data_IF_064425437254
#
_entry.id   IF_064425437254
#
_cell.length_a   1.000
_cell.length_b   1.000
_cell.length_c   1.000
_cell.angle_alpha   90.00
_cell.angle_beta   90.00
_cell.angle_gamma   90.00
#
_symmetry.space_group_name_H-M   'P 1'
#
loop_
_entity.id
_entity.type
_entity.pdbx_description
1 polymer ?
#
# COMPACT_ATOMS: atom_id res chain seq x y z
N UNK A 1 -9.14 3.11 0.75
CA UNK A 1 -10.14 3.64 1.11
C UNK A 1 -10.33 4.46 2.24
N UNK A 2 -9.00 4.99 3.06
CA UNK A 2 -9.22 6.28 3.64
C UNK A 2 -9.27 7.33 2.92
N UNK A 3 -9.89 8.45 3.73
CA UNK A 3 -9.93 9.82 2.62
C UNK A 3 -9.20 10.16 2.11
N UNK A 4 -7.80 10.68 2.66
CA UNK A 4 -6.70 11.43 1.95
C UNK A 4 -6.05 10.44 0.82
N UNK A 5 -6.15 9.01 1.16
CA UNK A 5 -5.84 8.53 -0.90
C UNK A 5 -7.07 9.00 -1.70
N UNK A 6 -8.43 8.75 -0.90
CA UNK A 6 -9.62 8.83 -2.08
C UNK A 6 -9.41 10.41 -2.78
N UNK A 7 -8.98 11.39 -1.98
CA UNK A 7 -9.05 12.61 -2.13
C UNK A 7 -7.99 12.80 -3.52
N UNK A 8 -7.23 12.12 -3.38
CA UNK A 8 -6.28 11.90 -3.89
C UNK A 8 -6.43 11.66 -5.19
N UNK A 9 -6.68 10.42 -5.04
CA UNK A 9 -7.37 9.22 -6.42
C UNK A 9 -8.30 10.22 -7.08
N UNK A 10 -9.37 10.44 -6.47
CA UNK A 10 -10.80 11.97 -7.05
C UNK A 10 -9.91 12.70 -7.85
N UNK A 11 -9.09 13.60 -7.60
CA UNK A 11 -8.21 14.81 -8.34
C UNK A 11 -8.05 13.90 -9.57
N UNK A 12 -7.42 13.30 -9.25
CA UNK A 12 -6.24 12.68 -10.49
C UNK A 12 -6.84 12.17 -11.26
N UNK A 13 -8.08 11.61 -10.86
CA UNK A 13 -9.52 10.66 -11.66
C UNK A 13 -10.33 12.17 -12.52
N UNK A 14 -10.47 13.04 -12.08
CA UNK A 14 -11.35 14.12 -12.36
C UNK A 14 -10.92 14.89 -13.55
N UNK A 15 -10.18 14.82 -14.59
CA UNK A 15 -9.41 15.25 -15.55
C UNK A 15 -9.58 14.30 -16.71
N UNK A 16 -10.24 12.59 -16.14
CA UNK A 16 -9.50 11.81 -17.34
C UNK A 16 -11.58 11.59 -17.10
N UNK A 17 -12.51 11.93 -16.48
CA UNK A 17 -13.64 11.10 -16.26
C UNK A 17 -13.63 10.19 -16.28
N UNK A 18 -13.00 9.68 -14.91
CA UNK A 18 -12.97 8.11 -14.41
C UNK A 18 -13.45 8.17 -13.26
N UNK A 19 -14.02 6.91 -12.86
CA UNK A 19 -14.83 6.83 -11.50
C UNK A 19 -13.88 5.55 -11.12
N UNK A 20 -13.25 6.42 -9.24
CA UNK A 20 -12.64 5.92 -8.25
C UNK A 20 -13.65 4.75 -7.91
N UNK A 21 -12.86 3.65 -7.97
CA UNK A 21 -12.92 2.33 -7.25
C UNK A 21 -12.03 2.05 -6.22
N UNK A 22 -12.41 2.04 -4.77
CA UNK A 22 -11.89 1.53 -3.28
C UNK A 22 -11.85 -0.08 -3.13
N UNK A 23 -10.51 -0.37 -2.12
CA UNK A 23 -10.12 -1.61 -2.21
C UNK A 23 -9.51 -1.56 -0.51
N UNK A 24 -10.12 -2.50 -0.14
CA UNK A 24 -9.07 -2.53 1.43
C UNK A 24 -7.98 -3.30 1.40
N UNK A 25 -7.76 -3.58 0.52
CA UNK A 25 -6.36 -4.74 -0.12
C UNK A 25 -5.16 -3.49 -0.11
N UNK A 26 -5.46 -1.85 -0.21
CA UNK A 26 -4.76 -0.97 -0.24
C UNK A 26 -4.76 -0.52 0.94
N UNK A 27 -5.17 -0.75 2.13
CA UNK A 27 -5.38 0.07 3.65
C UNK A 27 -3.90 0.41 3.74
N UNK A 28 -3.62 0.99 4.75
CA UNK A 28 -2.35 1.10 5.15
C UNK A 28 -2.18 0.12 6.08
N UNK A 29 -0.70 -0.16 6.37
CA UNK A 29 -0.51 -1.23 7.43
C UNK A 29 -0.86 -0.88 8.61
N UNK A 30 -2.18 -1.69 9.51
CA UNK A 30 -2.77 -1.81 10.58
C UNK A 30 -2.17 -1.86 11.96
N UNK A 31 -1.66 -0.47 12.63
CA UNK A 31 -0.86 -0.32 13.75
C UNK A 31 -1.61 -1.21 14.87
N UNK A 32 -2.92 -0.72 14.95
CA UNK A 32 -3.87 -1.27 16.04
C UNK A 32 -3.29 -0.02 17.41
N UNK A 33 -2.88 -0.94 18.50
CA UNK A 33 -2.93 -0.01 19.49
C UNK A 33 -1.41 0.94 19.21
N UNK A 34 -0.73 1.31 18.09
CA UNK A 34 0.18 1.56 18.21
C UNK A 34 -0.39 3.01 17.13
N UNK A 35 -1.11 2.97 16.42
CA UNK A 35 -2.20 3.85 15.91
C UNK A 35 -2.01 5.30 16.37
N UNK A 36 -1.58 6.07 15.62
CA UNK A 36 -1.34 7.59 16.22
C UNK A 36 -0.12 7.80 17.34
N UNK A 37 1.10 6.79 17.37
CA UNK A 37 1.60 7.20 17.88
C UNK A 37 3.35 7.63 16.90
N UNK A 38 3.55 8.11 17.80
CA UNK A 38 4.85 9.57 16.63
C UNK A 38 5.80 8.22 16.08
N UNK A 39 6.49 8.20 15.26
CA UNK A 39 7.62 7.12 14.44
C UNK A 39 8.68 7.30 15.35
N UNK A 40 9.29 8.16 15.81
CA UNK A 40 10.47 8.16 16.68
C UNK A 40 10.47 7.52 18.10
N UNK A 41 9.04 7.63 18.74
CA UNK A 41 8.94 7.11 20.01
C UNK A 41 8.31 5.33 19.51
N UNK A 42 8.59 4.61 18.54
CA UNK A 42 8.43 3.54 18.58
C UNK A 42 9.34 2.90 19.02
N UNK A 43 9.25 1.45 19.25
CA UNK A 43 10.32 0.04 19.70
C UNK A 43 10.87 0.54 18.61
N UNK A 44 12.15 0.02 18.42
CA UNK A 44 13.04 -0.18 17.40
C UNK A 44 12.97 -1.55 16.82
N UNK A 45 13.31 -2.17 17.92
CA UNK A 45 13.11 -3.73 17.80
C UNK A 45 11.55 -4.01 17.24
N UNK A 46 11.10 -5.04 16.32
CA UNK A 46 9.94 -5.17 16.29
C UNK A 46 9.36 -5.90 17.03
N UNK A 47 10.23 -7.35 17.17
CA UNK A 47 10.08 -7.73 18.73
C UNK A 47 9.21 -7.10 19.90
N UNK A 48 9.66 -5.53 20.46
CA UNK A 48 8.54 -5.10 21.00
C UNK A 48 7.10 -4.46 20.90
N UNK A 49 6.80 -4.91 19.86
CA UNK A 49 5.72 -4.48 19.48
C UNK A 49 4.41 -5.27 19.99
N UNK A 50 3.68 -4.58 20.21
CA UNK A 50 2.41 -5.00 20.62
C UNK A 50 2.06 -6.27 19.26
N UNK A 51 1.03 -7.60 19.82
CA UNK A 51 0.67 -8.49 18.47
C UNK A 51 -0.18 -8.27 17.82
N UNK A 52 -0.74 -7.52 18.32
CA UNK A 52 -2.37 -6.74 17.47
C UNK A 52 -1.48 -5.66 15.83
N UNK A 53 -0.30 -5.59 15.84
CA UNK A 53 0.17 -4.72 15.07
C UNK A 53 0.27 -5.49 13.74
N UNK A 54 -0.43 -4.91 12.48
CA UNK A 54 -0.30 -6.04 11.44
C UNK A 54 0.72 -6.37 11.32
N UNK A 55 1.30 -8.03 11.13
CA UNK A 55 2.97 -8.53 10.88
C UNK A 55 2.83 -8.31 9.14
N UNK A 56 3.94 -8.56 9.21
CA UNK A 56 4.85 -8.19 7.47
C UNK A 56 4.15 -9.53 6.47
N UNK A 57 3.97 -10.64 6.99
CA UNK A 57 3.89 -11.64 5.95
C UNK A 57 2.12 -11.58 5.27
N UNK A 58 1.27 -11.09 6.22
CA UNK A 58 -0.03 -10.55 6.85
C UNK A 58 -0.26 -9.75 5.63
N UNK A 59 0.45 -8.62 5.73
CA UNK A 59 0.69 -6.96 4.75
C UNK A 59 1.21 -7.89 3.44
N UNK A 60 2.24 -8.58 3.23
CA UNK A 60 2.70 -8.95 1.81
C UNK A 60 1.55 -10.08 1.19
N UNK A 61 1.00 -10.79 1.86
CA UNK A 61 -0.46 -11.66 1.69
C UNK A 61 -1.46 -10.67 1.03
N UNK A 62 -1.80 -10.07 1.70
CA UNK A 62 -2.94 -8.49 0.89
C UNK A 62 -2.38 -8.15 -0.15
N UNK A 63 -1.11 -7.43 -0.24
CA UNK A 63 -0.12 -6.99 -1.42
C UNK A 63 -0.35 -7.96 -2.66
N UNK A 64 0.44 -9.60 -2.55
CA UNK A 64 -0.44 -10.15 -3.00
C UNK A 64 -1.59 -10.20 -4.14
N UNK A 65 -2.83 -10.43 -3.12
CA UNK A 65 -3.95 -10.46 -3.29
C UNK A 65 -4.43 -9.25 -3.91
N UNK A 66 -4.07 -8.16 -4.07
CA UNK A 66 -4.17 -6.91 -4.55
C UNK A 66 -3.50 -7.20 -6.14
N UNK A 67 -2.48 -7.67 -6.69
CA UNK A 67 -1.96 -7.61 -7.36
C UNK A 67 -2.27 -8.94 -8.42
N UNK A 68 -2.85 -9.94 -7.81
CA UNK A 68 -3.78 -11.38 -8.29
C UNK A 68 -5.09 -10.44 -9.26
N UNK A 69 -5.52 -9.52 -7.64
CA UNK A 69 -7.36 -8.96 -8.56
C UNK A 69 -6.66 -7.77 -9.34
N UNK A 70 -6.18 -7.27 -9.32
CA UNK A 70 -5.55 -6.25 -10.76
C UNK A 70 -5.39 -7.19 -11.70
N UNK A 71 -4.80 -8.27 -11.93
CA UNK A 71 -4.33 -9.11 -13.06
C UNK A 71 -5.51 -9.66 -13.85
N UNK A 72 -6.42 -9.69 -12.90
CA UNK A 72 -7.91 -10.66 -13.42
C UNK A 72 -9.10 -9.95 -13.63
N UNK A 73 -9.26 -8.25 -13.07
CA UNK A 73 -9.98 -7.77 -12.64
C UNK A 73 -9.84 -7.06 -14.26
N UNK A 74 -8.58 -6.53 -14.46
CA UNK A 74 -8.04 -5.56 -15.47
C UNK A 74 -7.38 -5.63 -16.45
N UNK A 75 -6.93 -7.13 -17.39
CA UNK A 75 -6.47 -7.66 -18.08
C UNK A 75 -5.84 -6.72 -19.34
N UNK A 76 -4.77 -6.28 -19.71
CA UNK A 76 -4.42 -5.62 -20.52
C UNK A 76 -4.55 -4.35 -20.11
N UNK A 77 -4.99 -3.42 -19.33
CA UNK A 77 -5.56 -2.79 -19.09
C UNK A 77 -4.26 -1.63 -17.98
N UNK A 78 -4.07 -0.52 -18.49
CA UNK A 78 -3.44 0.75 -17.42
C UNK A 78 -4.50 1.11 -16.20
N UNK A 79 -4.13 0.65 -15.21
CA UNK A 79 -4.33 1.02 -13.92
C UNK A 79 -3.33 2.09 -12.81
N UNK A 80 -3.58 3.06 -12.42
CA UNK A 80 -3.54 3.89 -11.59
C UNK A 80 -4.06 3.30 -10.36
N UNK A 81 -3.03 2.86 -9.38
CA UNK A 81 -3.31 2.61 -7.64
C UNK A 81 -3.07 3.91 -6.79
N UNK A 82 -3.81 4.15 -5.88
CA UNK A 82 -3.28 5.58 -5.13
C UNK A 82 -3.10 4.27 -3.63
N UNK A 83 -2.16 4.24 -2.95
CA UNK A 83 -2.31 3.83 -1.54
C UNK A 83 -1.31 4.58 -0.76
N UNK A 84 -0.66 3.92 0.10
CA UNK A 84 0.10 4.27 1.58
C UNK A 84 1.57 3.72 1.61
N UNK A 85 2.78 4.46 2.11
CA UNK A 85 3.81 4.45 2.02
C UNK A 85 4.27 3.04 2.52
N UNK A 86 3.51 2.08 3.37
CA UNK A 86 4.32 0.96 3.67
C UNK A 86 3.61 -0.21 2.79
N UNK A 87 2.21 -0.41 2.49
CA UNK A 87 1.62 -0.75 1.32
C UNK A 87 2.05 -0.31 0.52
N UNK A 88 2.40 0.74 -0.36
CA UNK A 88 2.81 0.20 -1.67
C UNK A 88 4.30 -0.15 -1.62
N UNK A 89 4.98 -0.19 -0.41
CA UNK A 89 6.49 -0.86 -0.55
C UNK A 89 6.03 -2.29 -0.45
N UNK A 90 5.07 -2.47 0.16
CA UNK A 90 4.64 -4.29 0.42
C UNK A 90 4.63 -4.95 -1.03
N UNK A 91 4.11 -4.02 -2.12
CA UNK A 91 3.43 -3.88 -3.54
C UNK A 91 4.42 -4.77 -4.20
N UNK A 92 5.66 -3.27 -4.24
CA UNK A 92 6.83 -3.69 -4.46
C UNK A 92 7.88 -4.67 -4.51
N UNK A 93 7.63 -4.84 -2.89
CA UNK A 93 8.89 -5.89 -2.37
C UNK A 93 7.57 -7.79 -2.65
N UNK A 94 6.46 -7.83 -3.13
CA UNK A 94 6.05 -8.43 -3.67
C UNK A 94 6.51 -9.03 -5.19
N UNK A 95 5.85 -7.64 -6.03
CA UNK A 95 6.17 -7.66 -7.42
C UNK A 95 7.67 -7.89 -7.54
N UNK A 96 8.47 -7.47 -7.06
CA UNK A 96 10.56 -7.70 -7.30
C UNK A 96 10.96 -8.79 -6.43
N UNK A 97 10.00 -9.25 -5.53
CA UNK A 97 11.10 -10.93 -4.94
C UNK A 97 11.67 -10.23 -4.03
N UNK A 98 11.57 -9.34 -3.41
CA UNK A 98 12.60 -9.09 -2.70
C UNK A 98 12.21 -8.09 -1.28
N UNK A 99 13.16 -8.40 -0.13
CA UNK A 99 12.95 -8.17 1.00
C UNK A 99 12.10 -6.20 1.09
N UNK A 100 11.19 -6.36 2.14
CA UNK A 100 10.94 -4.95 2.49
C UNK A 100 12.18 -3.95 2.53
N UNK A 101 13.23 -3.75 3.51
CA UNK A 101 13.90 -3.24 3.78
C UNK A 101 15.15 -2.68 2.30
N UNK A 102 15.17 -3.57 0.98
CA UNK A 102 15.69 -3.47 0.23
C UNK A 102 15.20 -2.73 -1.18
N UNK A 103 13.66 -2.63 -0.66
CA UNK A 103 12.46 -1.72 -1.26
C UNK A 103 12.77 -0.25 -1.37
N UNK A 104 12.94 0.80 -1.92
CA UNK A 104 13.46 2.38 -1.92
C UNK A 104 12.05 3.13 -1.18
N UNK A 105 12.10 3.65 -0.36
CA UNK A 105 10.78 4.84 0.37
C UNK A 105 10.81 5.36 -0.94
N UNK A 106 9.36 5.75 -1.41
CA UNK A 106 8.59 6.67 -2.08
C UNK A 106 8.06 7.78 -1.38
N UNK A 107 8.44 9.28 -1.66
CA UNK A 107 8.40 10.37 -1.75
C UNK A 107 6.52 10.60 -1.88
N UNK A 108 6.07 11.50 -1.48
CA UNK A 108 4.73 11.82 -1.04
C UNK A 108 4.48 12.44 -2.69
N UNK A 109 3.71 11.77 -3.60
CA UNK A 109 2.90 11.87 -4.99
C UNK A 109 4.32 11.16 -6.28
N UNK A 110 5.37 9.97 -5.45
CA UNK A 110 6.06 9.36 -6.21
C UNK A 110 5.12 7.79 -7.10
N UNK A 111 5.57 8.03 -8.14
CA UNK A 111 5.05 6.79 -9.06
C UNK A 111 5.98 6.00 -9.14
N UNK A 112 5.23 4.55 -9.42
CA UNK A 112 5.92 3.30 -9.96
C UNK A 112 5.39 2.87 -10.74
N UNK A 113 5.74 2.51 -11.51
CA UNK A 113 5.49 1.42 -12.99
C UNK A 113 6.02 0.33 -12.31
N UNK A 114 4.75 -0.85 -12.34
CA UNK A 114 4.94 -2.39 -12.84
C UNK A 114 4.04 -2.84 -13.66
N UNK A 115 4.59 -4.15 -14.34
CA UNK A 115 4.49 -4.53 -15.12
C UNK A 115 4.10 -5.89 -15.28
N UNK A 116 2.68 -6.07 -14.94
CA UNK A 116 2.13 -7.18 -14.43
C UNK A 116 1.84 -8.27 -15.54
#
# INVERSE_FOLDING_TARGET
DLRRSMQTCEIIAEPHNKKVETTALLRERDWRSMTGNFIPDLPKDPKDWPNDVEPIPHLKARAKNFLTWIKVTYPDMTVLAVGHGIVNKAIQSVYFNKPMNEIPRMNNADVRILDL
#
